data_IF_984638145090
#
_entry.id   IF_984638145090
#
_cell.length_a   1.000
_cell.length_b   1.000
_cell.length_c   1.000
_cell.angle_alpha   90.00
_cell.angle_beta   90.00
_cell.angle_gamma   90.00
#
_symmetry.space_group_name_H-M   'P 1'
#
loop_
_entity.id
_entity.type
_entity.pdbx_description
1 polymer ?
#
# COMPACT_ATOMS: atom_id res chain seq x y z
N UNK A 1 45.19 12.39 31.96
CA UNK A 1 44.58 11.35 31.61
C UNK A 1 43.01 11.70 31.68
N UNK A 2 42.00 11.30 30.82
CA UNK A 2 40.53 11.86 31.06
C UNK A 2 40.21 13.02 30.30
N UNK A 3 39.93 12.79 28.29
CA UNK A 3 39.01 13.62 27.55
C UNK A 3 38.99 13.05 26.60
N UNK A 4 38.80 11.44 26.50
CA UNK A 4 38.46 11.39 25.22
C UNK A 4 37.06 10.69 25.29
N UNK A 5 36.43 10.41 26.28
CA UNK A 5 35.27 9.36 26.17
C UNK A 5 34.15 10.23 26.07
N UNK A 6 34.16 11.31 25.34
CA UNK A 6 32.74 13.03 25.04
C UNK A 6 32.79 12.71 23.73
N UNK A 7 32.98 12.05 22.73
CA UNK A 7 32.80 11.90 21.03
C UNK A 7 32.75 10.85 20.64
N UNK A 8 32.85 9.60 21.48
CA UNK A 8 32.29 8.40 21.04
C UNK A 8 30.80 8.39 21.59
N UNK A 9 29.99 8.77 22.44
CA UNK A 9 28.78 8.98 22.98
C UNK A 9 27.62 9.39 22.08
N UNK A 10 28.10 10.40 21.25
CA UNK A 10 27.62 11.42 20.42
C UNK A 10 27.44 10.96 19.05
N UNK A 11 28.19 10.11 18.64
CA UNK A 11 28.09 9.26 17.22
C UNK A 11 27.54 8.47 17.27
N UNK A 12 27.76 7.53 18.44
CA UNK A 12 26.75 6.38 18.95
C UNK A 12 25.30 6.62 18.71
N UNK A 13 25.09 7.84 19.29
CA UNK A 13 23.52 8.24 19.55
C UNK A 13 22.79 8.51 17.96
N UNK A 14 24.21 9.39 17.33
CA UNK A 14 23.12 9.64 15.91
C UNK A 14 23.61 8.57 15.39
N UNK A 15 23.89 7.56 15.56
CA UNK A 15 23.99 5.99 14.11
C UNK A 15 22.72 5.20 15.12
N UNK A 16 22.62 5.30 16.34
CA UNK A 16 21.44 4.75 17.26
C UNK A 16 20.01 5.47 16.33
N UNK A 17 19.60 6.75 16.30
CA UNK A 17 18.75 7.58 16.03
C UNK A 17 18.53 7.50 14.39
N UNK A 18 19.57 7.50 13.72
CA UNK A 18 19.58 6.96 12.05
C UNK A 18 19.28 5.71 12.18
N UNK A 19 19.60 4.52 12.89
CA UNK A 19 19.34 2.94 12.84
C UNK A 19 17.53 2.89 13.43
N UNK A 20 17.74 3.40 14.08
CA UNK A 20 15.68 3.44 14.25
C UNK A 20 14.82 4.12 13.80
N UNK A 21 15.13 5.39 12.82
CA UNK A 21 14.27 5.81 11.66
C UNK A 21 14.32 4.70 11.04
N UNK A 22 15.63 4.42 10.24
CA UNK A 22 15.50 3.63 9.34
C UNK A 22 14.47 1.95 9.30
N UNK A 23 14.62 1.75 10.73
CA UNK A 23 14.00 0.47 11.35
C UNK A 23 12.48 0.79 11.06
N UNK A 24 12.04 1.74 11.90
CA UNK A 24 10.67 2.61 11.54
C UNK A 24 9.78 2.65 9.88
N UNK A 25 10.90 3.14 9.46
CA UNK A 25 10.49 3.36 7.85
C UNK A 25 10.31 1.76 6.85
N UNK A 26 11.40 0.63 7.28
CA UNK A 26 11.27 -0.30 6.96
C UNK A 26 9.79 -1.09 7.31
N UNK A 27 9.91 -1.03 8.81
CA UNK A 27 8.77 -1.52 9.53
C UNK A 27 7.45 -1.02 8.64
N UNK A 28 7.44 0.52 8.42
CA UNK A 28 6.39 0.93 7.86
C UNK A 28 5.89 0.24 6.40
N UNK A 29 7.10 -0.08 5.51
CA UNK A 29 6.91 0.06 3.86
C UNK A 29 5.97 -1.87 4.66
N UNK A 30 6.79 -2.48 5.01
CA UNK A 30 6.36 -3.85 5.57
C UNK A 30 5.06 -4.05 5.39
N UNK A 31 4.46 -3.28 6.74
CA UNK A 31 3.00 -2.75 6.99
C UNK A 31 2.05 -2.27 5.63
N UNK A 32 2.73 -1.93 5.20
CA UNK A 32 1.92 -1.09 3.83
C UNK A 32 1.76 -2.61 2.98
N UNK A 33 3.10 -3.13 2.51
CA UNK A 33 3.13 -4.36 1.77
C UNK A 33 1.96 -5.51 2.29
N UNK A 34 1.98 -5.74 3.33
CA UNK A 34 1.46 -6.89 3.94
C UNK A 34 -0.19 -6.37 3.92
N UNK A 35 -0.79 -4.58 4.24
CA UNK A 35 -1.82 -4.40 4.24
C UNK A 35 -2.29 -5.15 2.66
N UNK A 36 -2.06 -4.45 2.03
CA UNK A 36 -1.76 -4.37 0.42
C UNK A 36 -2.05 -5.99 -0.66
N UNK A 37 -1.34 -6.73 0.03
CA UNK A 37 -0.99 -8.28 -0.82
C UNK A 37 -2.04 -8.92 -0.12
N UNK A 38 -2.13 -8.79 1.90
CA UNK A 38 -2.76 -9.89 2.20
C UNK A 38 -4.13 -9.51 3.34
N UNK A 39 -3.89 -8.40 3.69
CA UNK A 39 -5.05 -8.02 4.67
C UNK A 39 -6.57 -7.02 4.11
N UNK A 40 -5.99 -6.56 3.11
CA UNK A 40 -7.50 -6.52 1.55
C UNK A 40 -8.31 -7.45 1.59
N UNK A 41 -7.30 -8.57 1.19
CA UNK A 41 -8.37 -10.20 0.99
C UNK A 41 -9.23 -10.41 2.25
N UNK A 42 -9.21 -10.74 3.14
CA UNK A 42 -9.53 -11.31 4.61
C UNK A 42 -10.20 -10.00 5.17
N UNK A 43 -10.30 -8.56 4.85
CA UNK A 43 -11.17 -8.22 5.20
C UNK A 43 -12.18 -7.97 3.81
N UNK A 44 -12.76 -8.22 3.00
CA UNK A 44 -13.21 -8.39 1.99
C UNK A 44 -13.71 -9.79 2.56
N UNK A 45 -13.14 -10.92 2.91
CA UNK A 45 -13.78 -11.97 2.77
C UNK A 45 -15.06 -11.96 3.98
N UNK A 46 -14.45 -11.47 5.07
CA UNK A 46 -15.27 -11.05 6.59
C UNK A 46 -16.31 -10.24 5.81
N UNK A 47 -15.68 -9.03 5.29
CA UNK A 47 -17.42 -7.96 4.81
C UNK A 47 -18.20 -8.56 3.99
N UNK A 48 -17.87 -9.68 3.13
CA UNK A 48 -18.93 -10.03 2.34
C UNK A 48 -19.94 -10.78 2.74
N UNK A 49 -20.79 -10.35 2.93
CA UNK A 49 -22.00 -10.71 3.42
C UNK A 49 -23.02 -11.74 2.07
N UNK A 50 -23.09 -12.94 2.87
CA UNK A 50 -24.49 -13.06 1.37
C UNK A 50 -25.71 -13.10 1.14
N UNK A 51 -25.85 -12.40 -0.34
CA UNK A 51 -27.09 -12.12 -0.61
C UNK A 51 -26.90 -13.26 -2.43
N UNK A 52 -28.43 -13.91 -2.12
CA UNK A 52 -28.52 -14.55 -3.74
C UNK A 52 -27.81 -13.92 -4.66
N UNK A 53 -27.03 -14.26 -5.69
CA UNK A 53 -26.42 -13.25 -6.90
C UNK A 53 -27.81 -13.44 -8.03
N UNK A 54 -28.38 -12.18 -7.91
CA UNK A 54 -29.52 -12.06 -9.12
C UNK A 54 -28.82 -11.01 -10.29
N UNK A 55 -27.87 -11.59 -10.79
CA UNK A 55 -27.20 -10.53 -12.05
C UNK A 55 -27.87 -11.46 -13.35
N UNK A 56 -28.69 -10.46 -14.29
CA UNK A 56 -29.26 -10.69 -14.82
C UNK A 56 -28.30 -10.66 -16.27
N UNK A 57 -27.99 -11.64 -16.90
CA UNK A 57 -27.36 -12.14 -18.10
C UNK A 57 -27.61 -10.54 -19.49
N UNK A 58 -26.43 -9.98 -19.18
CA UNK A 58 -26.35 -8.68 -19.91
C UNK A 58 -25.13 -8.42 -20.51
N UNK A 59 -24.50 -9.46 -21.80
CA UNK A 59 -23.73 -8.89 -22.38
C UNK A 59 -24.03 -10.22 -23.97
N UNK A 60 -23.67 -9.42 -24.99
CA UNK A 60 -23.73 -10.55 -26.15
C UNK A 60 -22.93 -11.34 -26.78
N UNK A 61 -22.67 -12.65 -25.67
CA UNK A 61 -21.51 -14.00 -25.68
C UNK A 61 -21.39 -14.44 -27.21
N UNK A 62 -20.53 -14.51 -28.08
CA UNK A 62 -20.87 -15.11 -29.31
C UNK A 62 -20.47 -16.86 -29.77
N UNK A 63 -22.52 -17.18 -29.75
CA UNK A 63 -22.08 -18.25 -30.11
C UNK A 63 -21.12 -18.67 -31.29
N UNK A 64 -20.58 -19.98 -30.18
CA UNK A 64 -19.75 -20.84 -31.32
C UNK A 64 -17.97 -20.70 -30.81
N UNK A 65 -17.98 -19.49 -30.54
CA UNK A 65 -16.57 -18.51 -30.28
C UNK A 65 -16.53 -18.26 -29.39
N UNK A 66 -17.22 -17.58 -28.14
CA UNK A 66 -16.89 -16.93 -26.65
C UNK A 66 -18.01 -18.22 -25.91
N UNK A 67 -19.32 -18.92 -26.16
CA UNK A 67 -20.01 -20.04 -25.52
C UNK A 67 -20.09 -21.13 -26.44
N UNK A 68 -20.84 -22.18 -25.76
CA UNK A 68 -21.10 -23.19 -26.29
C UNK A 68 -22.31 -23.04 -27.31
N UNK A 69 -21.97 -23.87 -28.59
CA UNK A 69 -23.47 -23.49 -29.06
C UNK A 69 -24.50 -24.68 -28.16
N UNK A 70 -25.97 -23.69 -28.20
CA UNK A 70 -27.29 -24.30 -27.97
C UNK A 70 -27.79 -25.40 -27.67
N UNK A 71 -26.89 -26.26 -28.89
CA UNK A 71 -27.46 -27.79 -29.23
C UNK A 71 -26.21 -27.99 -28.36
N UNK A 72 -25.54 -28.15 -27.99
CA UNK A 72 -24.30 -28.61 -27.55
C UNK A 72 -24.63 -28.45 -26.37
N UNK A 73 -24.39 -27.17 -25.74
CA UNK A 73 -25.65 -27.29 -23.99
C UNK A 73 -26.83 -28.32 -23.99
N UNK A 74 -27.38 -28.07 -24.63
CA UNK A 74 -29.14 -28.77 -24.47
C UNK A 74 -28.32 -30.33 -24.17
N UNK A 75 -27.51 -31.08 -25.30
CA UNK A 75 -26.95 -32.41 -24.96
C UNK A 75 -26.31 -32.23 -23.73
N UNK A 76 -25.12 -31.95 -23.35
CA UNK A 76 -25.08 -31.60 -21.85
C UNK A 76 -25.98 -31.79 -20.90
N UNK A 77 -26.59 -30.74 -20.77
CA UNK A 77 -27.58 -30.94 -19.77
C UNK A 77 -28.45 -31.86 -19.47
N UNK A 78 -28.94 -32.86 -20.79
CA UNK A 78 -29.72 -33.70 -20.97
C UNK A 78 -28.75 -34.93 -20.51
N UNK A 79 -27.53 -35.20 -20.89
CA UNK A 79 -27.01 -35.96 -20.29
C UNK A 79 -26.02 -36.28 -18.47
N UNK A 80 -26.00 -35.05 -18.62
CA UNK A 80 -25.34 -34.72 -17.07
C UNK A 80 -26.41 -34.46 -16.20
N UNK A 81 -27.25 -34.45 -15.99
CA UNK A 81 -28.15 -33.27 -15.55
C UNK A 81 -27.64 -32.46 -14.23
N UNK A 82 -27.19 -31.71 -14.43
CA UNK A 82 -26.40 -30.74 -13.59
C UNK A 82 -27.65 -30.18 -12.32
N UNK A 83 -27.22 -30.02 -11.38
CA UNK A 83 -27.85 -29.25 -10.40
C UNK A 83 -27.30 -27.88 -10.39
N UNK A 84 -25.95 -27.32 -10.87
CA UNK A 84 -25.54 -26.41 -10.87
C UNK A 84 -24.33 -26.39 -12.21
N UNK A 85 -24.45 -25.41 -13.26
CA UNK A 85 -23.46 -25.23 -13.92
C UNK A 85 -22.43 -24.16 -13.05
N UNK A 86 -20.91 -24.22 -13.25
CA UNK A 86 -20.10 -23.03 -13.17
C UNK A 86 -19.35 -22.60 -14.33
N UNK A 87 -19.41 -21.68 -14.94
CA UNK A 87 -18.54 -21.53 -16.14
C UNK A 87 -17.90 -20.37 -15.99
N UNK A 88 -16.93 -19.87 -16.98
CA UNK A 88 -15.93 -19.21 -16.63
C UNK A 88 -15.67 -18.14 -18.00
N UNK A 89 -14.38 -17.97 -18.44
CA UNK A 89 -14.28 -17.04 -19.61
C UNK A 89 -14.64 -15.80 -19.90
N UNK A 90 -15.96 -15.53 -19.61
CA UNK A 90 -15.95 -13.95 -19.76
C UNK A 90 -15.63 -12.68 -18.90
N UNK A 91 -14.97 -13.32 -18.01
CA UNK A 91 -14.08 -12.42 -16.75
C UNK A 91 -14.92 -11.43 -15.63
N UNK A 92 -16.94 -11.91 -16.13
CA UNK A 92 -18.04 -11.15 -15.85
C UNK A 92 -19.33 -12.50 -15.17
N UNK A 93 -19.56 -11.58 -13.57
CA UNK A 93 -20.34 -12.38 -13.17
C UNK A 93 -21.64 -12.80 -13.74
N UNK A 94 -22.21 -13.67 -14.35
CA UNK A 94 -23.44 -13.71 -15.50
C UNK A 94 -24.44 -14.91 -14.61
N UNK A 95 -25.48 -14.64 -14.41
CA UNK A 95 -26.62 -15.67 -14.20
C UNK A 95 -27.36 -15.86 -15.28
N UNK A 96 -27.70 -17.26 -15.78
CA UNK A 96 -28.46 -17.84 -17.04
C UNK A 96 -29.33 -18.82 -16.86
N UNK A 97 -30.64 -18.78 -16.55
CA UNK A 97 -31.30 -19.87 -16.35
C UNK A 97 -31.59 -21.15 -17.47
N UNK A 98 -31.48 -21.90 -17.53
CA UNK A 98 -31.59 -22.81 -18.72
C UNK A 98 -32.96 -23.63 -18.54
N UNK A 99 -33.46 -23.77 -19.67
CA UNK A 99 -35.13 -24.39 -19.91
C UNK A 99 -35.02 -25.46 -19.49
N UNK A 100 -34.77 -26.47 -18.32
CA UNK A 100 -34.58 -27.22 -17.41
C UNK A 100 -35.00 -26.37 -15.41
N UNK A 101 -35.01 -25.52 -15.86
CA UNK A 101 -34.31 -24.81 -14.27
C UNK A 101 -33.41 -24.93 -13.80
N UNK A 102 -32.11 -25.50 -14.56
CA UNK A 102 -30.79 -25.32 -13.99
C UNK A 102 -30.09 -24.03 -14.56
N UNK A 103 -29.56 -23.72 -13.23
CA UNK A 103 -28.58 -22.67 -13.28
C UNK A 103 -27.67 -22.45 -13.43
N UNK A 104 -26.98 -21.69 -14.67
CA UNK A 104 -25.86 -21.71 -15.20
C UNK A 104 -25.01 -20.05 -14.37
N UNK A 105 -23.99 -20.39 -13.62
CA UNK A 105 -23.40 -18.65 -13.27
C UNK A 105 -21.77 -18.90 -13.59
N UNK A 106 -21.78 -17.96 -14.43
CA UNK A 106 -20.09 -17.52 -14.75
C UNK A 106 -19.42 -16.88 -13.79
N UNK A 107 -18.34 -17.38 -13.27
CA UNK A 107 -17.49 -17.09 -12.49
C UNK A 107 -16.66 -15.87 -13.10
N UNK A 108 -16.56 -14.86 -12.38
CA UNK A 108 -15.87 -13.66 -12.78
C UNK A 108 -14.55 -14.13 -12.49
N UNK A 109 -13.67 -12.54 -12.92
CA UNK A 109 -11.96 -13.20 -12.75
C UNK A 109 -11.64 -12.36 -11.59
N UNK A 110 -10.69 -13.05 -10.91
CA UNK A 110 -10.12 -12.33 -9.38
C UNK A 110 -9.56 -11.42 -9.89
N UNK A 111 -8.81 -11.22 -10.75
CA UNK A 111 -7.54 -10.62 -11.11
C UNK A 111 -7.94 -9.24 -11.72
N UNK A 112 -7.46 -8.02 -11.21
CA UNK A 112 -7.80 -6.69 -11.89
C UNK A 112 -7.08 -6.49 -13.71
N UNK A 113 -6.56 -7.26 -13.80
CA UNK A 113 -5.81 -7.45 -15.41
C UNK A 113 -6.42 -7.37 -16.37
N UNK A 114 -8.01 -7.36 -16.16
CA UNK A 114 -9.17 -7.66 -16.98
C UNK A 114 -10.08 -6.77 -16.86
N UNK A 115 -10.15 -6.28 -15.41
CA UNK A 115 -11.48 -5.25 -15.38
C UNK A 115 -11.40 -4.68 -14.28
N UNK A 116 -11.18 -3.03 -13.81
CA UNK A 116 -11.31 -2.29 -12.96
C UNK A 116 -12.15 -2.93 -11.57
N UNK A 117 -13.17 -3.62 -11.58
CA UNK A 117 -13.87 -4.33 -10.59
C UNK A 117 -13.91 -5.66 -10.27
N UNK A 118 -12.45 -6.36 -9.76
CA UNK A 118 -12.36 -7.49 -10.22
C UNK A 118 -13.44 -8.32 -8.82
N UNK A 119 -13.74 -9.59 -9.12
CA UNK A 119 -14.80 -10.37 -8.10
C UNK A 119 -14.28 -11.36 -7.90
N UNK A 120 -14.91 -12.57 -7.13
CA UNK A 120 -14.83 -14.00 -6.52
C UNK A 120 -16.31 -14.49 -6.49
N UNK A 121 -16.65 -15.61 -6.81
CA UNK A 121 -17.90 -16.13 -5.90
C UNK A 121 -17.43 -17.58 -4.30
N UNK A 122 -18.35 -16.98 -3.52
CA UNK A 122 -17.94 -17.66 -2.71
C UNK A 122 -18.83 -18.86 -2.64
N UNK A 123 -18.70 -20.10 -2.58
CA UNK A 123 -19.77 -21.07 -2.80
C UNK A 123 -20.01 -22.07 -1.19
N UNK A 124 -21.11 -22.06 -0.93
CA UNK A 124 -20.96 -23.67 0.29
C UNK A 124 -22.01 -24.77 -0.50
N UNK A 125 -21.70 -25.81 -0.68
CA UNK A 125 -22.17 -27.19 -1.50
C UNK A 125 -22.68 -27.85 -0.42
N UNK A 126 -23.79 -27.81 -0.02
CA UNK A 126 -24.49 -28.84 0.41
C UNK A 126 -25.04 -30.33 -0.25
N UNK A 127 -25.05 -31.44 0.20
CA UNK A 127 -26.08 -32.37 -0.60
C UNK A 127 -27.47 -32.54 -0.91
N UNK A 128 -27.95 -31.03 -0.18
CA UNK A 128 -29.78 -30.71 -0.35
C UNK A 128 -29.50 -29.09 -1.10
N UNK A 129 -28.63 -28.24 -0.89
CA UNK A 129 -28.62 -26.96 -1.19
C UNK A 129 -27.41 -26.32 -1.67
N UNK A 130 -27.03 -25.55 -2.09
CA UNK A 130 -26.07 -24.98 -2.43
C UNK A 130 -26.48 -23.20 -2.52
N UNK A 131 -25.50 -22.23 -1.60
CA UNK A 131 -25.61 -21.13 -1.46
C UNK A 131 -24.10 -20.65 -2.14
N UNK A 132 -23.97 -19.52 -2.54
CA UNK A 132 -23.41 -18.47 -3.57
C UNK A 132 -23.77 -17.24 -3.21
N UNK A 133 -21.98 -16.99 -3.06
CA UNK A 133 -22.04 -15.10 -2.87
C UNK A 133 -21.33 -14.50 -3.38
N UNK A 134 -21.53 -13.42 -3.94
CA UNK A 134 -20.47 -12.58 -5.35
C UNK A 134 -19.95 -11.24 -3.80
N UNK A 135 -18.82 -11.74 -3.79
CA UNK A 135 -17.49 -10.55 -2.88
C UNK A 135 -17.00 -9.83 -4.11
N UNK A 136 -16.98 -8.65 -4.16
CA UNK A 136 -16.16 -7.58 -4.86
C UNK A 136 -14.92 -7.39 -4.55
N UNK A 137 -13.93 -7.58 -4.67
CA UNK A 137 -12.56 -6.79 -4.71
C UNK A 137 -12.76 -5.28 -4.65
N UNK A 138 -11.50 -4.37 -3.63
CA UNK A 138 -11.50 -3.14 -4.28
C UNK A 138 -11.39 -2.79 -5.40
N UNK A 139 -11.58 -1.49 -6.13
CA UNK A 139 -10.94 -1.44 -7.31
C UNK A 139 -9.78 -0.94 -7.50
N UNK A 140 -9.23 -1.38 -8.66
CA UNK A 140 -7.29 -1.00 -9.22
C UNK A 140 -7.20 0.80 -8.77
N UNK A 141 -8.03 1.18 -8.80
CA UNK A 141 -8.36 2.52 -8.58
C UNK A 141 -7.80 3.27 -6.86
N UNK A 142 -8.40 2.29 -6.44
CA UNK A 142 -8.74 2.37 -5.01
C UNK A 142 -7.22 1.30 -4.07
N UNK A 143 -6.74 0.48 -5.24
CA UNK A 143 -5.18 0.07 -4.43
C UNK A 143 -4.44 0.98 -5.16
N UNK A 144 -4.32 1.75 -5.81
CA UNK A 144 -3.35 2.62 -6.48
C UNK A 144 -3.28 3.80 -5.60
N UNK A 145 -4.52 4.46 -5.27
CA UNK A 145 -4.62 5.73 -4.55
C UNK A 145 -4.41 5.47 -2.97
N UNK A 146 -4.15 4.19 -2.66
CA UNK A 146 -3.62 3.87 -1.22
C UNK A 146 -2.31 3.89 -1.35
N UNK A 147 -1.77 3.21 -2.74
CA UNK A 147 -0.12 2.96 -2.32
C UNK A 147 0.45 4.48 -2.90
N UNK A 148 -0.40 5.70 -3.37
CA UNK A 148 0.19 7.07 -3.82
C UNK A 148 -0.03 7.12 -2.19
N UNK A 149 -0.59 7.27 -1.77
CA UNK A 149 -1.08 8.08 -0.20
C UNK A 149 0.00 7.81 0.65
N UNK A 150 0.19 6.23 0.69
CA UNK A 150 1.61 6.01 1.77
C UNK A 150 2.44 6.37 1.32
N UNK A 151 3.21 6.42 0.27
CA UNK A 151 4.25 6.55 -0.75
C UNK A 151 4.43 7.79 -0.14
N UNK A 152 3.29 9.50 -0.33
CA UNK A 152 3.39 10.86 -0.22
C UNK A 152 3.58 11.15 1.39
N UNK A 153 3.17 10.11 2.41
CA UNK A 153 3.11 10.20 3.40
C UNK A 153 4.43 9.78 3.98
N UNK A 154 5.40 8.93 3.38
CA UNK A 154 6.18 8.38 3.44
C UNK A 154 7.60 9.68 3.28
N UNK A 155 7.58 9.95 2.39
CA UNK A 155 8.17 11.57 1.78
C UNK A 155 7.94 12.52 2.81
N UNK A 156 6.80 12.71 2.88
CA UNK A 156 6.52 13.57 4.20
C UNK A 156 6.98 13.63 5.78
N UNK A 157 7.44 12.44 5.83
CA UNK A 157 8.02 12.26 7.30
C UNK A 157 9.69 11.88 6.81
N UNK A 158 10.11 11.58 6.14
CA UNK A 158 11.19 11.71 5.67
C UNK A 158 11.85 13.48 5.44
N UNK A 159 10.81 13.83 4.60
CA UNK A 159 10.96 15.75 4.83
C UNK A 159 11.34 16.34 6.24
N UNK A 160 10.54 15.79 6.98
CA UNK A 160 10.35 16.62 8.25
C UNK A 160 11.67 16.17 9.15
N UNK A 161 11.82 14.78 8.92
CA UNK A 161 13.03 14.26 9.28
C UNK A 161 14.10 14.48 9.21
N UNK A 162 14.42 14.96 8.14
CA UNK A 162 15.61 15.65 7.58
C UNK A 162 15.75 17.40 7.56
N UNK A 163 14.51 17.81 7.60
CA UNK A 163 14.11 19.58 8.60
C UNK A 163 14.74 19.68 9.64
N UNK A 164 14.29 18.37 10.24
CA UNK A 164 14.60 18.48 11.75
C UNK A 164 15.41 18.80 12.35
N UNK A 165 16.34 17.51 11.56
CA UNK A 165 17.90 17.54 11.47
C UNK A 165 18.68 18.85 11.17
N UNK A 166 18.31 19.59 10.48
CA UNK A 166 18.60 20.65 9.90
C UNK A 166 18.63 21.85 10.59
N UNK A 167 17.96 21.20 11.80
CA UNK A 167 17.83 22.55 12.95
C UNK A 167 19.03 22.71 13.48
N UNK A 168 19.72 24.17 13.45
CA UNK A 168 20.87 24.29 14.04
C UNK A 168 20.85 24.34 15.66
N UNK A 169 21.19 23.77 16.30
CA UNK A 169 21.24 23.70 17.55
C UNK A 169 21.54 25.41 17.79
N UNK A 170 20.81 25.99 18.92
CA UNK A 170 21.61 27.32 19.07
C UNK A 170 23.30 27.31 19.56
N UNK A 171 23.74 26.17 19.80
CA UNK A 171 24.86 26.26 20.68
C UNK A 171 26.59 26.69 19.88
N UNK A 172 26.03 26.36 18.40
CA UNK A 172 27.52 26.89 17.56
C UNK A 172 27.45 28.15 17.26
N UNK A 173 26.51 29.17 17.71
CA UNK A 173 26.55 30.68 17.40
C UNK A 173 27.28 31.54 19.16
N UNK A 174 27.06 30.62 20.08
CA UNK A 174 27.62 31.41 21.33
C UNK A 174 29.07 31.12 21.22
N UNK A 175 29.73 29.88 20.02
CA UNK A 175 31.55 29.57 20.38
C UNK A 175 32.04 30.70 19.01
N UNK A 176 31.15 31.03 18.33
CA UNK A 176 31.09 32.19 17.03
C UNK A 176 31.75 33.63 18.09
N UNK A 177 30.70 33.97 18.79
CA UNK A 177 30.67 35.10 19.57
C UNK A 177 31.64 35.19 20.76
N UNK A 178 32.49 33.88 21.40
CA UNK A 178 33.36 34.27 22.25
C UNK A 178 34.67 34.35 21.80
N UNK A 179 35.08 34.13 19.89
CA UNK A 179 36.17 34.05 19.48
C UNK A 179 36.29 35.43 19.14
N UNK A 180 34.91 36.11 18.42
CA UNK A 180 34.77 37.83 18.23
C UNK A 180 35.08 38.69 19.39
N UNK A 181 34.89 38.35 20.88
CA UNK A 181 35.03 39.10 21.70
C UNK A 181 36.49 39.02 22.07
N UNK A 182 37.38 38.18 22.01
CA UNK A 182 38.59 37.25 22.30
C UNK A 182 39.64 38.67 21.48
N UNK A 183 38.93 38.20 20.10
CA UNK A 183 39.89 39.21 19.38
C UNK A 183 39.77 40.54 19.68
N UNK A 184 38.67 41.20 19.81
CA UNK A 184 38.51 42.86 20.36
C UNK A 184 39.37 43.59 21.38
N UNK A 185 39.54 42.42 22.60
CA UNK A 185 40.53 42.76 23.50
C UNK A 185 42.22 42.37 23.16
N UNK A 186 42.41 41.70 22.27
CA UNK A 186 43.90 41.88 21.65
C UNK A 186 44.22 42.98 20.58
N UNK A 187 43.67 43.71 20.28
CA UNK A 187 43.27 44.41 19.15
C UNK A 187 43.60 46.10 19.64
N UNK A 188 43.14 46.16 20.92
CA UNK A 188 42.99 47.35 21.36
C UNK A 188 44.86 47.53 22.19
N UNK A 189 45.29 46.63 22.54
CA UNK A 189 46.57 46.69 23.00
C UNK A 189 47.63 46.97 22.05
N UNK A 190 47.62 46.87 20.67
CA UNK A 190 48.64 46.97 19.80
C UNK A 190 48.50 48.72 18.81
N UNK A 191 47.54 49.52 19.22
CA UNK A 191 47.57 50.72 18.83
C UNK A 191 47.96 52.15 20.00
N UNK A 192 48.45 51.78 21.15
CA UNK A 192 48.99 53.05 21.88
C UNK A 192 50.61 52.93 22.09
N UNK A 193 51.23 51.95 21.35
CA UNK A 193 52.41 52.07 21.89
C UNK A 193 53.53 52.23 20.58
N UNK A 194 53.58 53.63 20.57
CA UNK A 194 54.71 54.00 19.14
C UNK A 194 54.55 55.72 19.24
N UNK A 195 55.38 56.28 20.28
CA UNK A 195 55.42 57.91 19.68
C UNK A 195 56.21 57.88 21.25
N UNK A 196 57.84 57.91 21.48
CA UNK A 196 58.89 58.09 22.09
C UNK A 196 60.26 58.66 20.92
N UNK A 197 59.43 60.42 20.50
CA UNK A 197 60.69 61.11 19.91
C UNK A 197 61.86 61.79 21.06
N UNK A 198 62.78 61.19 20.80
CA UNK A 198 64.17 61.65 21.69
C UNK A 198 64.68 63.09 21.44
N UNK A 199 64.47 64.38 21.64
CA UNK A 199 65.78 65.33 21.71
C UNK A 199 67.32 64.61 22.06
#
# INVERSE_FOLDING_TARGET
>A
MATIRFGFRRLNFHLLRRSFLLLKLTAFVIAVLLFCEFLIYYLVIVWCNWPEIKTPAHDSERERYDALSREASQKLLWWLRPRLVLSGHTHSACEVLHGAGIPELSVPSFSWRNRNNPSFIMGSMTPMDYALAKCYLPCEDTVLITYCGAAGFLVVRILVHFGLLASPSPFGWKLLRKFKTSWWSSGSKALTGGMAQKH
#
